data_IF_659100145299
#
_entry.id   IF_659100145299
#
_cell.length_a   1.000
_cell.length_b   1.000
_cell.length_c   1.000
_cell.angle_alpha   90.00
_cell.angle_beta   90.00
_cell.angle_gamma   90.00
#
_symmetry.space_group_name_H-M   'P 1'
#
loop_
_entity.id
_entity.type
_entity.pdbx_description
1 polymer ?
#
# COMPACT_ATOMS: atom_id res chain seq x y z
N UNK A 1 -38.20 35.27 18.37
CA UNK A 1 -36.40 35.46 18.39
C UNK A 1 -36.79 36.83 17.46
N UNK A 2 -35.66 37.61 18.16
CA UNK A 2 -35.47 39.07 16.62
C UNK A 2 -35.22 38.60 15.73
N UNK A 3 -35.34 38.96 14.85
CA UNK A 3 -35.09 38.95 13.13
C UNK A 3 -33.96 39.37 13.05
N UNK A 4 -33.25 40.76 13.39
CA UNK A 4 -31.89 40.74 13.65
C UNK A 4 -30.67 39.57 14.14
N UNK A 5 -31.17 39.20 15.59
CA UNK A 5 -30.30 38.12 15.58
C UNK A 5 -30.49 36.53 14.82
N UNK A 6 -31.73 36.58 14.18
CA UNK A 6 -31.69 35.10 12.99
C UNK A 6 -30.49 35.35 12.03
N UNK A 7 -30.81 36.72 11.68
CA UNK A 7 -29.86 37.28 10.59
C UNK A 7 -28.64 37.31 10.55
N UNK A 8 -27.73 37.52 11.87
CA UNK A 8 -26.36 37.73 12.52
C UNK A 8 -26.23 35.78 13.06
N UNK A 9 -27.08 35.45 13.45
CA UNK A 9 -26.65 34.20 13.27
C UNK A 9 -26.29 33.02 11.87
N UNK A 10 -27.27 33.05 11.19
CA UNK A 10 -27.22 32.82 9.99
C UNK A 10 -25.70 33.38 8.71
N UNK A 11 -25.51 34.17 9.24
CA UNK A 11 -23.91 35.27 8.93
C UNK A 11 -22.87 34.40 9.34
N UNK A 12 -22.99 34.14 10.82
CA UNK A 12 -21.92 33.44 11.16
C UNK A 12 -21.74 31.54 11.13
N UNK A 13 -22.77 31.32 10.74
CA UNK A 13 -23.11 30.06 10.49
C UNK A 13 -22.60 29.73 8.50
N UNK A 14 -22.73 30.77 8.18
CA UNK A 14 -22.02 30.75 6.52
C UNK A 14 -20.71 31.21 6.71
N UNK A 15 -20.42 31.89 7.29
CA UNK A 15 -18.48 31.83 7.22
C UNK A 15 -17.62 30.95 8.16
N UNK A 16 -18.45 30.36 8.85
CA UNK A 16 -18.18 29.45 9.32
C UNK A 16 -18.35 27.71 8.50
N UNK A 17 -19.12 27.60 7.67
CA UNK A 17 -19.06 26.68 6.63
C UNK A 17 -18.11 27.10 5.60
N UNK A 18 -17.81 28.26 4.95
CA UNK A 18 -17.27 28.36 4.20
C UNK A 18 -15.22 28.25 4.79
N UNK A 19 -15.35 28.55 5.90
CA UNK A 19 -13.97 28.01 6.60
C UNK A 19 -13.45 26.95 6.82
N UNK A 20 -14.61 26.00 7.06
CA UNK A 20 -14.67 24.78 7.45
C UNK A 20 -14.10 24.30 5.53
N UNK A 21 -14.68 24.69 4.77
CA UNK A 21 -14.51 24.21 3.72
C UNK A 21 -13.35 24.25 2.77
N UNK A 22 -12.54 25.53 3.34
CA UNK A 22 -10.86 25.63 2.97
C UNK A 22 -10.17 24.89 4.01
N UNK A 23 -10.44 24.52 5.41
CA UNK A 23 -9.63 23.50 5.78
C UNK A 23 -9.72 21.98 5.24
N UNK A 24 -10.81 22.31 5.13
CA UNK A 24 -10.94 20.56 4.35
C UNK A 24 -10.56 20.76 2.85
N UNK A 25 -10.72 21.69 2.17
CA UNK A 25 -9.57 21.47 0.96
C UNK A 25 -8.36 21.49 1.10
N UNK A 26 -7.67 22.50 1.69
CA UNK A 26 -6.39 21.97 2.35
C UNK A 26 -5.84 20.40 2.75
N UNK A 27 -7.06 19.95 3.59
CA UNK A 27 -6.80 18.39 4.17
C UNK A 27 -6.57 17.70 2.98
N UNK A 28 -7.71 17.92 2.06
CA UNK A 28 -7.31 16.97 0.56
C UNK A 28 -6.39 16.94 -0.25
N UNK A 29 -5.54 18.60 -0.25
CA UNK A 29 -4.54 18.37 -0.44
C UNK A 29 -3.55 17.66 -0.89
N UNK A 30 -3.52 18.01 0.70
CA UNK A 30 -2.33 17.04 2.01
C UNK A 30 -2.44 15.99 1.64
N UNK A 31 -3.49 15.21 1.65
CA UNK A 31 -3.69 13.86 1.32
C UNK A 31 -2.96 13.48 -0.17
N UNK A 32 -3.71 13.95 -1.12
CA UNK A 32 -3.20 14.01 -2.49
C UNK A 32 -2.07 14.24 -2.91
N UNK A 33 -1.45 15.27 -2.03
CA UNK A 33 0.08 15.73 -2.80
C UNK A 33 0.93 14.92 -2.39
N UNK A 34 0.90 14.34 -0.81
CA UNK A 34 1.67 13.39 0.00
C UNK A 34 1.19 12.02 0.19
N UNK A 35 0.48 11.90 -0.53
CA UNK A 35 -0.17 10.45 -0.58
C UNK A 35 -0.77 10.00 0.73
N UNK A 36 -1.19 11.03 1.98
CA UNK A 36 -1.35 10.12 3.34
C UNK A 36 -2.62 9.14 3.65
N UNK A 37 -1.98 8.07 3.88
CA UNK A 37 -2.81 7.20 4.54
C UNK A 37 -3.73 7.16 5.17
N UNK A 38 -4.32 8.53 6.13
CA UNK A 38 -4.88 8.48 7.54
C UNK A 38 -6.33 8.06 7.77
N UNK A 39 -7.10 7.81 6.56
CA UNK A 39 -8.36 7.31 6.80
C UNK A 39 -9.23 5.94 5.88
N UNK A 40 -7.96 5.32 5.14
CA UNK A 40 -8.19 3.89 4.63
C UNK A 40 -9.88 3.28 4.43
N UNK A 41 -10.48 3.52 5.54
CA UNK A 41 -11.68 2.88 5.74
C UNK A 41 -13.21 3.94 5.19
N UNK A 42 -13.77 3.88 4.04
CA UNK A 42 -14.82 5.10 4.00
C UNK A 42 -14.17 6.56 3.55
N UNK A 43 -13.18 6.83 3.11
CA UNK A 43 -12.32 8.58 2.64
C UNK A 43 -13.80 8.72 2.01
N UNK A 44 -13.88 7.82 0.84
CA UNK A 44 -14.50 8.83 -0.61
C UNK A 44 -16.20 9.37 -0.26
N UNK A 45 -16.46 7.92 1.13
CA UNK A 45 -17.81 8.12 1.44
C UNK A 45 -18.23 9.21 2.26
N UNK A 46 -17.19 9.08 3.37
CA UNK A 46 -17.15 10.19 4.40
C UNK A 46 -17.04 11.66 4.15
N UNK A 47 -15.83 11.88 2.79
CA UNK A 47 -15.67 12.48 1.78
C UNK A 47 -16.93 13.12 1.46
N UNK A 48 -17.66 12.69 0.48
CA UNK A 48 -18.34 12.91 -0.22
C UNK A 48 -20.04 13.12 0.62
N UNK A 49 -20.08 12.54 1.88
CA UNK A 49 -20.70 12.81 2.97
C UNK A 49 -20.74 14.49 3.32
N UNK A 50 -19.41 14.60 3.65
CA UNK A 50 -18.41 15.92 4.52
C UNK A 50 -19.05 17.16 3.65
N UNK A 51 -18.23 16.88 1.86
CA UNK A 51 -18.77 17.67 1.12
C UNK A 51 -20.44 18.26 1.45
N UNK A 52 -21.17 17.52 0.91
CA UNK A 52 -22.57 17.52 0.98
C UNK A 52 -23.06 18.16 2.20
N UNK A 53 -22.49 17.49 3.31
CA UNK A 53 -23.16 18.69 4.27
C UNK A 53 -22.58 19.98 4.56
N UNK A 54 -21.30 20.20 4.23
CA UNK A 54 -21.00 21.79 4.31
C UNK A 54 -21.80 22.33 3.00
N UNK A 55 -22.31 21.73 2.07
CA UNK A 55 -23.21 22.85 0.77
C UNK A 55 -24.38 22.89 1.49
N UNK A 56 -24.72 21.76 2.19
CA UNK A 56 -26.00 21.66 2.34
C UNK A 56 -26.37 23.05 3.76
N UNK A 57 -26.02 23.15 4.40
CA UNK A 57 -25.53 24.04 5.38
C UNK A 57 -24.88 25.26 4.75
N UNK A 58 -24.50 25.80 3.97
CA UNK A 58 -23.95 26.92 2.73
C UNK A 58 -25.53 27.41 2.25
N UNK A 59 -26.28 26.11 1.17
CA UNK A 59 -27.21 26.57 0.99
C UNK A 59 -28.55 26.79 1.78
N UNK A 60 -28.30 25.88 2.94
CA UNK A 60 -29.41 26.10 3.82
C UNK A 60 -29.22 27.89 4.57
N UNK A 61 -28.23 28.06 4.82
CA UNK A 61 -27.89 29.70 5.35
C UNK A 61 -27.86 30.46 3.90
N UNK A 62 -27.49 30.61 3.05
CA UNK A 62 -28.04 31.37 2.16
C UNK A 62 -29.29 31.54 1.56
N UNK A 63 -30.11 30.44 1.70
CA UNK A 63 -31.65 30.64 1.31
C UNK A 63 -32.25 31.49 2.54
N UNK A 64 -31.98 31.04 3.76
CA UNK A 64 -32.22 32.07 5.28
C UNK A 64 -32.32 32.98 4.91
N UNK A 65 -30.30 33.88 4.38
CA UNK A 65 -29.96 34.83 4.42
C UNK A 65 -30.69 35.53 3.36
N UNK A 66 -31.06 35.20 2.18
CA UNK A 66 -32.14 36.10 0.94
C UNK A 66 -33.19 36.12 1.85
N UNK A 67 -33.67 35.21 1.96
CA UNK A 67 -35.35 35.08 2.67
C UNK A 67 -35.76 36.37 4.28
N UNK A 68 -34.60 35.98 4.73
CA UNK A 68 -34.51 37.31 6.09
C UNK A 68 -33.80 38.65 5.40
N UNK A 69 -33.02 39.01 4.46
CA UNK A 69 -32.52 40.04 4.30
C UNK A 69 -33.82 40.74 3.25
N UNK A 70 -34.35 40.05 2.30
CA UNK A 70 -35.63 40.45 1.22
C UNK A 70 -36.74 41.23 2.35
N UNK A 71 -37.04 39.99 3.60
CA UNK A 71 -37.98 40.43 4.66
C UNK A 71 -37.34 41.84 5.50
N UNK A 72 -36.26 42.15 5.28
CA UNK A 72 -35.66 43.40 6.20
C UNK A 72 -35.22 44.41 5.39
N UNK A 73 -35.20 44.02 3.89
CA UNK A 73 -35.17 45.60 2.88
C UNK A 73 -36.35 46.31 2.97
N UNK A 74 -37.68 46.08 3.40
CA UNK A 74 -38.65 46.49 3.58
C UNK A 74 -38.36 48.03 5.47
N UNK A 75 -37.33 47.56 6.35
CA UNK A 75 -36.87 47.99 7.24
C UNK A 75 -35.27 48.91 7.32
N UNK A 76 -35.20 50.18 6.65
CA UNK A 76 -34.07 50.65 6.66
C UNK A 76 -32.99 50.92 7.83
N UNK A 77 -31.70 50.51 7.48
CA UNK A 77 -30.41 50.96 7.81
C UNK A 77 -29.56 50.47 9.11
N UNK A 78 -28.42 50.13 8.96
CA UNK A 78 -27.40 49.82 10.11
C UNK A 78 -26.41 49.04 9.14
N UNK A 79 -25.20 49.29 8.76
CA UNK A 79 -24.23 48.73 8.68
C UNK A 79 -23.43 48.84 9.38
N UNK A 80 -23.06 47.60 9.90
CA UNK A 80 -22.03 47.06 11.29
C UNK A 80 -20.70 46.73 10.92
N UNK A 81 -19.97 48.01 11.53
CA UNK A 81 -18.55 48.03 11.10
C UNK A 81 -17.51 46.63 11.80
N UNK A 82 -17.54 45.22 11.05
CA UNK A 82 -16.35 44.21 11.51
C UNK A 82 -15.10 44.39 11.71
N UNK A 83 -15.38 44.79 13.01
CA UNK A 83 -13.80 44.89 13.65
C UNK A 83 -13.32 43.92 13.86
N UNK A 84 -12.70 43.16 12.73
CA UNK A 84 -11.89 41.64 13.29
C UNK A 84 -10.38 41.57 13.85
N UNK A 85 -10.69 41.27 15.01
CA UNK A 85 -9.36 41.31 15.64
C UNK A 85 -7.85 40.77 15.28
N UNK A 86 -7.20 41.07 15.37
CA UNK A 86 -5.48 40.54 14.68
C UNK A 86 -5.60 38.91 15.03
N UNK A 87 -5.80 38.58 16.45
CA UNK A 87 -5.27 37.89 17.00
C UNK A 87 -6.53 36.22 16.70
N UNK A 88 -7.89 36.32 16.06
CA UNK A 88 -8.35 35.82 15.60
C UNK A 88 -7.90 35.61 14.44
N UNK A 89 -7.68 35.99 13.29
CA UNK A 89 -7.09 36.00 12.09
C UNK A 89 -5.50 34.70 12.30
N UNK A 90 -4.86 35.26 13.25
CA UNK A 90 -3.83 34.18 14.08
C UNK A 90 -3.98 32.92 14.69
N UNK A 91 -5.26 33.03 14.67
CA UNK A 91 -5.78 31.47 15.29
C UNK A 91 -6.20 30.61 14.69
N UNK A 92 -7.29 30.83 13.44
CA UNK A 92 -7.50 30.79 12.25
C UNK A 92 -6.10 30.33 11.55
N UNK A 93 -5.23 30.84 11.12
CA UNK A 93 -3.60 30.60 10.20
C UNK A 93 -3.50 29.48 11.39
N UNK A 94 -3.77 29.64 12.50
CA UNK A 94 -2.42 28.60 13.23
C UNK A 94 -3.46 26.86 13.17
N UNK A 95 -4.75 26.73 12.61
CA UNK A 95 -4.92 25.29 12.38
C UNK A 95 -4.41 24.85 11.01
N UNK A 96 -3.99 25.13 10.27
CA UNK A 96 -3.47 24.71 9.35
C UNK A 96 -2.03 23.66 9.76
N UNK A 97 -0.82 24.49 10.08
CA UNK A 97 -0.03 23.50 10.68
C UNK A 97 -0.19 22.49 11.95
N UNK A 98 -1.30 22.62 12.65
CA UNK A 98 -2.11 21.49 13.55
C UNK A 98 -2.64 20.43 12.49
N UNK A 99 -3.49 21.00 12.01
CA UNK A 99 -4.03 19.57 10.99
C UNK A 99 -3.04 18.86 10.00
N UNK A 100 -1.87 19.95 9.69
CA UNK A 100 -1.02 19.03 8.87
C UNK A 100 -0.01 18.14 9.95
N UNK A 101 -0.19 18.68 11.52
CA UNK A 101 0.85 17.54 11.68
C UNK A 101 0.25 16.46 12.22
N UNK A 102 -1.71 16.74 12.28
CA UNK A 102 -2.55 15.55 12.95
C UNK A 102 -2.02 14.87 11.52
N UNK A 103 -2.43 14.94 10.61
CA UNK A 103 -2.73 14.07 9.12
C UNK A 103 -0.98 13.56 9.56
N UNK A 104 -0.39 13.63 8.99
CA UNK A 104 1.03 13.24 9.08
C UNK A 104 1.73 12.42 10.25
N UNK A 105 1.36 12.74 11.29
CA UNK A 105 1.18 11.92 12.80
C UNK A 105 0.44 10.81 12.28
N UNK A 106 -0.60 10.88 11.95
CA UNK A 106 -1.87 9.94 11.31
C UNK A 106 -1.32 8.86 10.37
N UNK A 107 -0.97 9.36 9.78
CA UNK A 107 -0.14 8.52 8.82
C UNK A 107 0.89 7.90 9.32
N UNK A 108 1.68 8.31 9.70
CA UNK A 108 3.16 7.99 10.45
C UNK A 108 3.04 6.84 11.05
N UNK A 109 1.55 6.48 12.56
CA UNK A 109 0.90 5.55 13.36
C UNK A 109 0.47 4.36 12.34
N UNK A 110 -0.39 4.76 11.18
CA UNK A 110 -1.01 4.05 10.12
C UNK A 110 -0.25 2.95 9.50
N UNK A 111 1.04 3.76 8.78
CA UNK A 111 2.43 2.52 8.86
C UNK A 111 2.67 2.21 9.73
N UNK A 112 3.14 2.43 10.76
CA UNK A 112 3.77 1.69 11.56
C UNK A 112 2.89 0.36 12.15
N UNK A 113 1.56 0.86 12.69
CA UNK A 113 0.96 -0.81 12.58
C UNK A 113 0.69 -1.59 11.49
N UNK A 114 0.54 -1.00 10.19
CA UNK A 114 0.85 -1.92 9.00
C UNK A 114 1.92 -2.72 8.89
N UNK A 115 3.09 -2.21 9.62
CA UNK A 115 4.57 -2.45 9.79
C UNK A 115 4.62 -3.57 10.79
N UNK A 116 3.89 -3.80 11.46
CA UNK A 116 4.21 -4.22 12.92
C UNK A 116 3.26 -6.11 12.45
N UNK A 117 1.93 -5.74 11.75
CA UNK A 117 0.95 -6.66 11.64
C UNK A 117 1.40 -7.13 10.47
N UNK A 118 1.94 -6.84 9.57
CA UNK A 118 3.24 -7.69 8.62
C UNK A 118 4.51 -8.60 9.46
N UNK A 119 4.94 -8.19 10.07
CA UNK A 119 6.02 -8.17 10.77
C UNK A 119 5.22 -9.84 12.02
N UNK A 120 4.29 -9.26 12.15
CA UNK A 120 3.94 -10.46 12.94
C UNK A 120 3.13 -11.65 12.42
N UNK A 121 2.87 -11.12 10.99
CA UNK A 121 2.70 -12.50 10.34
C UNK A 121 3.06 -13.62 9.26
N UNK A 122 4.49 -12.85 9.29
CA UNK A 122 5.48 -13.12 8.28
C UNK A 122 6.14 -14.19 9.41
N UNK A 123 6.32 -13.74 10.59
CA UNK A 123 6.91 -14.30 11.66
C UNK A 123 5.66 -15.44 12.20
N UNK A 124 4.59 -15.57 12.15
CA UNK A 124 3.87 -16.44 12.46
C UNK A 124 4.01 -17.40 11.10
N UNK A 125 3.67 -17.04 10.08
CA UNK A 125 3.90 -17.78 8.72
C UNK A 125 5.45 -18.95 8.96
N UNK A 126 6.58 -18.04 9.21
CA UNK A 126 7.39 -19.02 9.24
C UNK A 126 7.86 -20.13 10.31
N UNK A 127 7.28 -19.79 11.42
CA UNK A 127 6.85 -20.77 12.75
C UNK A 127 6.32 -21.90 12.66
N UNK A 128 5.04 -21.63 11.84
CA UNK A 128 3.95 -22.94 11.69
C UNK A 128 4.22 -23.54 10.27
N UNK A 129 5.02 -22.74 9.43
CA UNK A 129 5.27 -23.90 8.19
C UNK A 129 7.21 -24.12 8.19
N UNK A 130 7.51 -24.64 8.94
CA UNK A 130 9.11 -24.59 8.90
C UNK A 130 9.32 -26.04 8.29
N UNK A 131 8.64 -26.93 7.82
CA UNK A 131 9.04 -27.93 6.91
C UNK A 131 8.44 -27.70 5.50
N UNK A 132 7.48 -26.71 5.09
CA UNK A 132 7.43 -26.25 3.83
C UNK A 132 8.55 -24.74 3.58
N UNK A 133 9.10 -24.01 4.26
CA UNK A 133 10.75 -23.37 3.87
C UNK A 133 11.51 -24.61 4.15
N UNK A 134 11.74 -25.36 4.90
CA UNK A 134 12.91 -26.11 4.57
C UNK A 134 12.51 -26.60 3.10
N UNK A 135 11.48 -26.93 2.41
CA UNK A 135 11.14 -27.80 1.00
C UNK A 135 12.03 -26.16 -0.24
N UNK A 136 11.44 -24.63 0.52
CA UNK A 136 11.66 -24.10 -0.10
C UNK A 136 13.25 -23.56 -0.09
N UNK A 137 13.99 -24.24 1.14
CA UNK A 137 15.53 -24.05 1.39
C UNK A 137 16.41 -24.82 0.62
N UNK A 138 15.48 -25.81 0.49
CA UNK A 138 16.24 -26.86 -0.97
C UNK A 138 16.44 -26.71 -1.96
N UNK A 139 16.96 -25.51 -2.53
CA UNK A 139 16.79 -25.14 -3.74
C UNK A 139 17.22 -25.81 -5.06
N UNK A 140 16.77 -26.10 -6.15
CA UNK A 140 16.88 -26.40 -7.70
C UNK A 140 16.16 -25.62 -8.45
N UNK A 141 17.13 -25.64 -9.55
CA UNK A 141 16.03 -25.27 -10.95
C UNK A 141 15.64 -25.82 -11.78
N UNK A 142 15.00 -26.78 -11.31
CA UNK A 142 13.90 -27.42 -12.08
C UNK A 142 12.06 -27.70 -11.97
N UNK A 143 11.25 -28.17 -12.62
CA UNK A 143 10.51 -28.70 -12.75
C UNK A 143 9.44 -28.73 -11.85
N UNK A 144 10.09 -28.96 -10.87
CA UNK A 144 9.91 -30.21 -9.28
C UNK A 144 9.54 -29.23 -8.47
N UNK A 145 10.91 -28.20 -8.25
CA UNK A 145 11.04 -27.32 -7.45
C UNK A 145 10.35 -25.74 -7.77
N UNK A 146 10.17 -25.75 -8.87
CA UNK A 146 9.61 -24.48 -9.12
C UNK A 146 7.37 -24.51 -9.17
N UNK A 147 7.05 -25.81 -9.43
CA UNK A 147 6.11 -26.23 -8.74
C UNK A 147 5.62 -26.14 -7.57
N UNK A 148 6.31 -26.64 -6.54
CA UNK A 148 6.45 -27.05 -4.96
C UNK A 148 6.69 -25.70 -4.44
N UNK A 149 7.33 -25.06 -5.00
CA UNK A 149 7.32 -23.38 -4.59
C UNK A 149 6.30 -22.76 -4.46
N UNK A 150 5.84 -22.77 -6.03
CA UNK A 150 4.15 -22.11 -6.40
C UNK A 150 3.63 -22.66 -5.47
N UNK A 151 2.87 -23.62 -5.27
CA UNK A 151 1.59 -24.64 -4.39
C UNK A 151 2.13 -24.02 -2.97
N UNK A 152 3.04 -24.25 -2.20
CA UNK A 152 3.63 -23.59 -0.91
C UNK A 152 3.76 -21.78 -0.87
N UNK A 153 3.70 -21.25 -1.94
CA UNK A 153 3.62 -20.02 -1.38
C UNK A 153 2.29 -19.28 -2.11
N UNK A 154 1.10 -19.62 -2.60
CA UNK A 154 -0.01 -19.98 -2.93
C UNK A 154 -1.12 -20.30 -1.93
N UNK A 155 -0.43 -21.05 -1.34
CA UNK A 155 -1.27 -21.09 -0.04
C UNK A 155 -0.77 -20.12 1.24
N UNK A 156 0.38 -20.26 1.30
CA UNK A 156 1.15 -18.97 2.00
C UNK A 156 0.28 -18.04 2.34
N UNK A 157 0.16 -16.99 1.05
CA UNK A 157 -0.57 -15.81 0.61
C UNK A 157 -2.28 -16.37 0.68
N UNK A 158 -2.93 -17.06 0.99
CA UNK A 158 -4.57 -17.58 1.36
C UNK A 158 -4.15 -17.61 2.61
N UNK A 159 -3.20 -18.26 3.34
CA UNK A 159 -3.46 -18.12 4.76
C UNK A 159 -3.66 -17.37 5.67
N UNK A 160 -2.75 -15.98 5.07
CA UNK A 160 -2.95 -14.94 5.81
C UNK A 160 -3.57 -13.16 5.30
N UNK A 161 -4.79 -13.22 5.41
CA UNK A 161 -5.48 -12.02 4.65
C UNK A 161 -4.41 -11.12 4.59
N UNK A 162 -3.19 -11.09 5.54
CA UNK A 162 -2.07 -9.31 5.83
C UNK A 162 -1.74 -9.02 4.40
N UNK A 163 -1.60 -10.41 3.57
CA UNK A 163 -0.78 -10.58 2.17
C UNK A 163 -1.62 -10.84 0.97
N UNK A 164 -1.06 -10.29 -0.46
CA UNK A 164 -1.87 -11.20 -1.42
C UNK A 164 -1.12 -11.68 -2.36
N UNK A 165 0.32 -11.86 -2.24
CA UNK A 165 1.35 -12.50 -2.97
C UNK A 165 2.62 -12.34 -1.90
N UNK A 166 3.00 -13.58 -2.51
CA UNK A 166 4.30 -14.53 -1.72
C UNK A 166 5.38 -14.53 -2.61
N UNK A 167 6.68 -14.52 -2.32
CA UNK A 167 7.58 -14.56 -3.48
C UNK A 167 8.99 -15.08 -2.54
N UNK A 168 9.71 -16.10 -3.03
CA UNK A 168 10.81 -16.66 -2.73
C UNK A 168 12.48 -16.01 -3.74
N UNK A 169 12.75 -15.78 -2.85
CA UNK A 169 14.23 -15.02 -3.34
C UNK A 169 15.51 -15.95 -3.37
N UNK A 170 16.27 -15.99 -4.18
CA UNK A 170 17.51 -17.25 -3.94
C UNK A 170 18.81 -17.01 -5.16
N UNK A 171 19.80 -17.19 -4.18
CA UNK A 171 20.81 -16.61 -5.44
C UNK A 171 21.60 -17.78 -6.15
N UNK A 172 21.72 -17.32 -7.38
CA UNK A 172 22.27 -18.54 -8.25
C UNK A 172 23.08 -17.84 -9.49
N UNK A 173 23.60 -18.57 -10.37
CA UNK A 173 24.09 -18.49 -11.65
C UNK A 173 23.84 -18.70 -12.70
N UNK A 174 23.71 -17.45 -14.20
CA UNK A 174 23.43 -17.84 -15.58
C UNK A 174 25.18 -17.50 -16.25
N UNK A 175 25.32 -18.45 -16.84
CA UNK A 175 26.81 -18.49 -17.36
C UNK A 175 27.72 -17.96 -16.58
N UNK A 176 27.97 -18.54 -15.46
CA UNK A 176 28.86 -17.77 -14.30
C UNK A 176 28.74 -16.53 -13.82
N UNK A 177 27.94 -15.45 -14.42
CA UNK A 177 27.38 -14.52 -13.40
C UNK A 177 26.22 -14.71 -12.21
N UNK A 178 26.89 -14.40 -11.14
CA UNK A 178 25.96 -13.97 -10.12
C UNK A 178 24.49 -13.38 -10.00
N UNK A 179 23.40 -14.14 -9.82
CA UNK A 179 22.08 -13.71 -10.03
C UNK A 179 21.19 -13.78 -8.89
N UNK A 180 20.31 -13.15 -8.37
CA UNK A 180 18.97 -13.51 -7.83
C UNK A 180 17.95 -14.24 -8.33
N UNK A 181 17.29 -15.36 -8.23
CA UNK A 181 16.21 -15.71 -8.89
C UNK A 181 15.28 -15.32 -7.74
N UNK A 182 13.23 -15.10 -8.96
CA UNK A 182 12.20 -15.10 -7.88
C UNK A 182 11.70 -16.27 -8.37
N UNK A 183 10.84 -16.83 -7.37
CA UNK A 183 9.49 -18.01 -7.68
C UNK A 183 8.72 -16.94 -6.59
N UNK A 184 7.36 -16.96 -7.33
CA UNK A 184 6.29 -16.82 -7.09
C UNK A 184 4.72 -17.79 -6.83
N UNK A 185 4.04 -17.40 -6.43
CA UNK A 185 2.50 -18.24 -6.74
C UNK A 185 1.99 -18.32 -8.16
N UNK A 186 2.15 -17.18 -8.78
CA UNK A 186 2.09 -17.19 -10.13
C UNK A 186 3.65 -17.75 -11.32
N UNK A 187 4.36 -18.34 -10.88
CA UNK A 187 5.63 -18.56 -11.16
C UNK A 187 4.97 -19.62 -12.18
N UNK A 188 4.33 -20.41 -12.11
CA UNK A 188 3.56 -21.66 -12.29
C UNK A 188 2.79 -21.14 -13.99
N UNK A 189 3.04 -20.18 -14.71
CA UNK A 189 2.78 -20.19 -16.06
C UNK A 189 2.67 -22.05 -16.47
N UNK A 190 2.65 -22.79 -15.80
CA UNK A 190 3.16 -24.34 -15.86
C UNK A 190 1.84 -25.07 -15.51
N UNK A 191 1.01 -25.40 -16.47
CA UNK A 191 0.07 -26.31 -15.84
C UNK A 191 0.47 -28.07 -14.88
N UNK A 192 -0.48 -27.95 -14.34
CA UNK A 192 -0.66 -29.88 -13.86
C UNK A 192 -0.08 -30.65 -14.57
N UNK A 193 -0.39 -30.72 -15.92
CA UNK A 193 -0.37 -31.58 -17.19
C UNK A 193 1.04 -31.84 -17.47
N UNK A 194 1.94 -30.22 -17.21
CA UNK A 194 3.17 -30.93 -18.09
C UNK A 194 4.07 -31.83 -17.10
N UNK A 195 4.98 -32.61 -18.37
CA UNK A 195 5.64 -33.06 -18.07
C UNK A 195 6.89 -32.88 -18.17
N UNK A 196 8.37 -33.14 -17.83
CA UNK A 196 9.63 -33.06 -18.12
C UNK A 196 9.81 -33.95 -19.43
N UNK A 197 10.64 -33.53 -20.58
CA UNK A 197 10.91 -34.59 -21.69
C UNK A 197 12.13 -35.47 -21.52
N UNK A 198 11.69 -36.82 -21.23
CA UNK A 198 13.37 -37.33 -20.81
C UNK A 198 14.00 -36.98 -22.29
N UNK A 199 14.86 -35.95 -22.26
CA UNK A 199 15.69 -36.59 -23.49
C UNK A 199 17.01 -36.38 -22.98
N UNK A 200 17.49 -37.64 -23.65
CA UNK A 200 18.85 -38.44 -22.70
C UNK A 200 20.00 -37.77 -22.49
N UNK A 201 20.45 -36.24 -22.18
CA UNK A 201 21.65 -35.26 -21.84
C UNK A 201 20.99 -34.18 -21.22
N UNK A 202 19.83 -33.95 -20.92
CA UNK A 202 19.72 -32.23 -19.66
C UNK A 202 19.59 -32.40 -18.56
N UNK A 203 20.10 -33.79 -18.44
CA UNK A 203 20.08 -33.78 -16.49
C UNK A 203 21.54 -33.47 -16.35
N UNK A 204 22.61 -32.70 -16.60
CA UNK A 204 23.82 -32.27 -15.89
C UNK A 204 23.26 -31.24 -14.89
N UNK A 205 23.73 -31.22 -13.36
CA UNK A 205 23.58 -30.28 -12.55
C UNK A 205 23.92 -29.26 -13.30
N UNK A 206 23.31 -28.08 -13.03
CA UNK A 206 23.82 -26.52 -13.70
C UNK A 206 23.85 -26.07 -15.07
N UNK A 207 22.52 -27.19 -15.71
CA UNK A 207 21.86 -26.67 -17.06
C UNK A 207 20.94 -25.26 -16.81
N UNK A 208 20.87 -24.22 -17.66
CA UNK A 208 20.83 -23.27 -17.08
C UNK A 208 19.10 -22.98 -17.51
N UNK A 209 19.11 -24.22 -18.45
CA UNK A 209 17.16 -24.43 -19.49
C UNK A 209 17.26 -26.03 -19.00
N UNK A 210 15.76 -26.23 -19.25
CA UNK A 210 15.10 -27.46 -19.19
C UNK A 210 14.10 -27.03 -20.25
N UNK A 211 13.18 -28.42 -20.70
CA UNK A 211 12.11 -28.93 -21.31
C UNK A 211 11.06 -29.47 -20.99
N UNK A 212 9.93 -28.55 -21.14
CA UNK A 212 9.10 -29.29 -20.25
C UNK A 212 8.05 -29.54 -21.75
N UNK A 213 6.98 -31.09 -21.86
CA UNK A 213 5.85 -31.00 -22.49
C UNK A 213 4.81 -30.60 -21.80
N UNK A 214 4.08 -29.27 -23.02
CA UNK A 214 3.30 -28.49 -22.77
C UNK A 214 1.73 -28.51 -23.57
N UNK A 215 1.23 -29.66 -23.47
CA UNK A 215 -0.26 -30.13 -24.03
C UNK A 215 0.26 -30.41 -26.01
N UNK A 216 1.52 -31.74 -25.74
CA UNK A 216 1.89 -31.71 -26.82
C UNK A 216 3.13 -31.27 -27.29
N UNK A 217 3.47 -29.84 -26.90
CA UNK A 217 4.05 -28.81 -27.51
C UNK A 217 5.67 -28.74 -26.69
N UNK A 218 6.75 -28.99 -27.13
CA UNK A 218 8.12 -29.19 -25.99
C UNK A 218 8.30 -27.25 -26.19
N UNK A 219 8.29 -27.00 -24.34
CA UNK A 219 8.39 -25.49 -24.40
C UNK A 219 9.49 -25.71 -23.21
N UNK A 220 10.64 -24.28 -23.90
CA UNK A 220 12.02 -24.36 -22.90
C UNK A 220 11.51 -23.28 -21.72
N UNK A 221 12.04 -23.92 -20.49
CA UNK A 221 11.51 -23.05 -19.43
C UNK A 221 12.73 -22.68 -19.46
N UNK A 222 13.30 -21.36 -18.98
CA UNK A 222 14.38 -20.66 -19.19
C UNK A 222 14.92 -19.91 -17.23
N UNK A 223 16.14 -20.10 -16.82
CA UNK A 223 16.70 -19.33 -15.70
C UNK A 223 16.64 -18.27 -15.70
N UNK A 224 16.19 -17.42 -17.53
CA UNK A 224 16.58 -16.02 -17.63
C UNK A 224 15.07 -15.71 -16.60
N UNK A 225 14.26 -16.17 -17.20
CA UNK A 225 12.88 -15.56 -17.00
C UNK A 225 12.38 -15.68 -15.89
N UNK A 226 13.08 -16.62 -14.44
CA UNK A 226 12.68 -16.00 -13.08
C UNK A 226 14.16 -15.08 -12.40
N UNK A 227 14.70 -14.48 -13.83
CA UNK A 227 15.73 -13.27 -12.87
C UNK A 227 15.20 -11.97 -12.44
N UNK A 228 15.23 -12.07 -10.74
CA UNK A 228 15.03 -10.83 -9.91
C UNK A 228 16.31 -9.73 -10.10
N UNK A 229 15.21 -8.92 -10.59
CA UNK A 229 15.97 -7.20 -10.52
C UNK A 229 15.72 -6.47 -9.73
N UNK A 230 16.41 -6.71 -8.02
CA UNK A 230 16.00 -5.51 -7.65
C UNK A 230 16.76 -3.93 -7.77
N UNK A 231 16.53 -2.99 -7.05
CA UNK A 231 16.89 -1.70 -7.21
C UNK A 231 18.29 -1.84 -6.59
N UNK A 232 18.49 -0.82 -6.35
CA UNK A 232 20.34 -0.59 -5.75
C UNK A 232 20.12 -1.06 -4.09
N UNK A 233 19.17 -0.55 -3.20
CA UNK A 233 19.05 -0.54 -1.96
C UNK A 233 18.82 -2.03 -2.14
N UNK A 234 17.90 -2.85 -2.93
CA UNK A 234 17.54 -4.18 -2.69
C UNK A 234 18.88 -5.32 -2.60
N UNK A 235 18.91 -4.97 -3.80
CA UNK A 235 20.20 -5.65 -4.20
C UNK A 235 21.45 -5.45 -3.12
N UNK A 236 21.92 -4.26 -2.58
CA UNK A 236 22.96 -4.22 -0.96
C UNK A 236 21.74 -5.25 0.00
N UNK A 237 20.64 -4.91 0.42
CA UNK A 237 20.16 -6.20 0.88
C UNK A 237 20.63 -7.59 0.44
N UNK A 238 20.20 -7.84 -0.25
CA UNK A 238 20.28 -9.18 -0.78
C UNK A 238 21.55 -10.02 -0.85
N UNK A 239 22.72 -8.82 -0.83
CA UNK A 239 24.15 -9.36 -0.58
C UNK A 239 24.71 -9.67 0.79
N UNK A 240 23.69 -8.83 1.75
CA UNK A 240 24.51 -8.78 3.09
C UNK A 240 23.24 -9.76 3.51
N UNK A 241 22.26 -10.22 2.96
CA UNK A 241 21.57 -11.65 3.40
C UNK A 241 22.27 -13.04 3.09
N UNK A 242 22.76 -12.80 1.97
CA UNK A 242 23.36 -14.20 1.62
C UNK A 242 24.66 -14.34 1.78
N UNK A 243 25.18 -13.31 1.94
CA UNK A 243 27.21 -13.33 2.55
C UNK A 243 26.68 -13.66 3.87
N UNK A 244 25.86 -13.86 4.80
CA UNK A 244 25.19 -13.93 6.00
C UNK A 244 25.31 -13.23 7.44
N UNK A 245 25.57 -11.50 6.44
CA UNK A 245 26.03 -10.38 7.49
C UNK A 245 24.84 -9.73 8.05
N UNK A 246 24.05 -10.33 7.64
CA UNK A 246 22.21 -9.46 7.90
C UNK A 246 21.66 -10.80 8.64
N UNK A 247 20.28 -10.75 9.45
CA UNK A 247 19.14 -11.09 9.18
C UNK A 247 17.88 -10.31 9.52
N UNK A 248 17.71 -9.17 9.43
CA UNK A 248 17.00 -8.10 9.31
C UNK A 248 15.88 -8.63 8.52
N UNK A 249 15.08 -8.08 8.81
CA UNK A 249 13.96 -8.80 7.73
C UNK A 249 13.52 -6.76 6.89
N UNK A 250 13.65 -6.77 5.47
CA UNK A 250 13.26 -5.34 5.00
C UNK A 250 12.00 -5.34 4.89
N UNK A 251 11.30 -3.92 5.62
CA UNK A 251 9.89 -3.40 4.88
C UNK A 251 10.14 -2.68 4.50
N UNK A 252 9.11 -2.50 3.00
CA UNK A 252 8.94 -1.50 1.96
C UNK A 252 7.95 -0.62 2.59
N UNK A 253 7.38 0.26 2.13
CA UNK A 253 6.22 1.06 1.75
C UNK A 253 6.18 1.93 0.55
N UNK A 254 5.40 1.52 -0.52
CA UNK A 254 5.96 2.68 -1.45
C UNK A 254 4.62 2.67 -2.37
N UNK A 255 3.67 4.09 -2.52
CA UNK A 255 2.50 3.98 -3.60
C UNK A 255 1.17 3.04 -3.12
N UNK A 256 1.52 2.40 -1.61
CA UNK A 256 0.32 1.43 -1.37
C UNK A 256 0.71 -0.39 -2.29
N UNK A 257 2.30 -0.23 -2.17
CA UNK A 257 2.61 -1.51 -2.26
C UNK A 257 3.34 -1.90 -0.64
N UNK A 258 3.18 -2.65 -0.09
CA UNK A 258 3.71 -2.73 1.18
C UNK A 258 4.61 -4.33 0.61
N UNK A 259 5.95 -4.40 1.14
CA UNK A 259 6.45 -5.34 1.16
C UNK A 259 7.51 -5.70 2.44
N UNK A 260 7.23 -6.99 2.60
CA UNK A 260 8.66 -7.45 3.39
C UNK A 260 9.20 -8.67 3.42
N UNK A 261 10.26 -8.56 3.65
CA UNK A 261 11.27 -9.79 3.06
C UNK A 261 11.36 -10.37 4.11
N UNK A 262 11.68 -11.60 4.67
CA UNK A 262 11.88 -12.39 5.87
C UNK A 262 13.03 -13.62 5.42
N UNK A 263 14.20 -13.12 5.38
CA UNK A 263 15.95 -13.80 5.50
C UNK A 263 15.41 -15.58 6.41
N UNK A 264 15.11 -16.49 5.51
CA UNK A 264 15.39 -17.33 6.27
C UNK A 264 16.44 -18.74 6.37
N UNK A 265 16.97 -19.26 7.09
CA UNK A 265 18.42 -19.65 6.98
C UNK A 265 18.19 -21.38 7.79
N UNK A 266 18.62 -22.32 7.07
CA UNK A 266 18.74 -23.50 7.77
C UNK A 266 19.70 -24.70 6.77
N UNK A 267 20.52 -25.58 7.39
CA UNK A 267 21.59 -26.52 7.04
C UNK A 267 22.19 -25.76 5.72
N UNK A 268 22.59 -24.52 6.12
CA UNK A 268 23.44 -23.23 5.61
C UNK A 268 23.20 -22.87 4.48
N UNK A 269 21.75 -23.01 4.12
CA UNK A 269 21.00 -22.94 2.70
C UNK A 269 20.50 -21.47 3.27
N UNK A 270 20.07 -20.53 2.77
CA UNK A 270 19.46 -19.32 2.54
C UNK A 270 19.03 -19.00 1.80
N UNK A 271 17.46 -18.66 1.70
CA UNK A 271 16.62 -18.19 0.93
C UNK A 271 15.76 -16.71 1.19
N UNK A 272 15.26 -16.01 0.85
CA UNK A 272 14.70 -14.74 1.49
C UNK A 272 13.27 -14.88 0.81
N UNK A 273 12.21 -15.22 1.96
CA UNK A 273 10.88 -15.05 1.84
C UNK A 273 10.15 -13.57 1.75
N UNK A 274 9.75 -13.12 0.96
CA UNK A 274 9.41 -11.91 0.63
C UNK A 274 7.69 -12.13 0.20
N UNK A 275 6.70 -10.92 1.18
CA UNK A 275 5.76 -11.02 0.80
C UNK A 275 4.80 -9.87 0.80
N UNK A 276 4.32 -9.63 -0.04
CA UNK A 276 3.43 -8.58 -0.62
C UNK A 276 1.52 -8.14 -0.65
N UNK A 277 1.72 -6.87 -0.32
CA UNK A 277 0.31 -5.83 -0.06
C UNK A 277 0.37 -4.93 -1.19
N UNK A 278 -0.95 -5.12 -2.09
CA UNK A 278 -1.02 -4.35 -2.54
C UNK A 278 -2.75 -3.50 -2.35
N UNK A 279 -2.59 -2.24 -2.03
CA UNK A 279 -3.74 -2.01 -1.75
C UNK A 279 -3.97 -0.48 -2.79
N UNK A 280 -5.27 -0.80 -3.56
CA UNK A 280 -5.40 0.24 -4.77
C UNK A 280 -6.14 1.48 -3.58
N UNK A 281 -5.05 2.11 -3.37
CA UNK A 281 -5.43 3.89 -2.81
C UNK A 281 -5.82 4.76 -4.28
N UNK A 282 -7.08 5.29 -3.96
CA UNK A 282 -7.66 6.87 -4.30
C UNK A 282 -7.02 7.65 -5.37
N UNK A 283 -6.25 6.76 -6.71
CA UNK A 283 -6.41 7.30 -7.87
C UNK A 283 -7.76 7.56 -8.22
N UNK A 284 -8.91 8.68 -8.00
CA UNK A 284 -9.86 9.24 -9.35
C UNK A 284 -8.83 9.09 -10.78
N UNK A 285 -9.50 8.39 -11.52
CA UNK A 285 -8.81 8.05 -12.59
C UNK A 285 -7.95 7.31 -12.83
N UNK A 286 -7.84 5.76 -12.87
CA UNK A 286 -6.96 4.96 -14.16
C UNK A 286 -7.72 5.23 -15.23
#
# INVERSE_FOLDING_TARGET
>A
MNAKKLVKATNIIGMVAVTLLVYWVFALILIQVFGLKVFREHITEIFLMSILGIFAVMGGTLMLNIMLNLTRIAERGQEEEVRGGRKTVYLLLAVFPILAALLFGGNYLTIQQKRDILIQSSERIVKDNSAQLDALADYRFDLAYIRKTSEILDLMAKDDSSFNAAMVIVPDKIGNKPVYLAFSADSTRLTLSEEVVPAANQNAEGSDNFVVNRNGEKVAVKKTDYVYSPDLKGREYLQKVFAGQTQEMRYEAEDGHYSLCHPYRKNGKTIVLCFSDYQEYGKIGS
#
